data_IF_460868930013
#
_entry.id   IF_460868930013
#
_cell.length_a   1.000
_cell.length_b   1.000
_cell.length_c   1.000
_cell.angle_alpha   90.00
_cell.angle_beta   90.00
_cell.angle_gamma   90.00
#
_symmetry.space_group_name_H-M   'P 1'
#
loop_
_entity.id
_entity.type
_entity.pdbx_description
1 polymer ?
#
# COMPACT_ATOMS: atom_id res chain seq x y z
N UNK A 1 47.88 -21.55 -116.59
CA UNK A 1 47.97 -22.30 -115.49
C UNK A 1 49.51 -21.91 -114.65
N UNK A 2 50.27 -21.45 -115.45
CA UNK A 2 51.75 -21.15 -114.72
C UNK A 2 51.41 -20.38 -113.73
N UNK A 3 50.54 -19.13 -113.08
CA UNK A 3 50.08 -18.41 -112.65
C UNK A 3 50.08 -18.97 -111.08
N UNK A 4 48.90 -19.86 -110.87
CA UNK A 4 49.07 -20.32 -109.87
C UNK A 4 49.59 -21.31 -109.13
N UNK A 5 50.59 -22.14 -110.09
CA UNK A 5 51.63 -22.91 -109.22
C UNK A 5 52.75 -22.12 -108.68
N UNK A 6 52.89 -21.07 -108.94
CA UNK A 6 54.12 -19.84 -108.76
C UNK A 6 53.55 -19.15 -107.47
N UNK A 7 52.80 -18.55 -107.47
CA UNK A 7 51.85 -18.20 -105.89
C UNK A 7 50.92 -19.16 -105.14
N UNK A 8 51.11 -20.38 -105.56
CA UNK A 8 50.43 -21.47 -104.75
C UNK A 8 51.46 -21.51 -103.17
N UNK A 9 52.65 -21.59 -103.17
CA UNK A 9 53.29 -21.76 -101.88
C UNK A 9 53.09 -20.26 -101.11
N UNK A 10 53.29 -19.34 -101.56
CA UNK A 10 52.58 -17.99 -101.07
C UNK A 10 51.48 -18.09 -100.43
N UNK A 11 50.45 -18.07 -100.78
CA UNK A 11 49.00 -18.30 -100.89
C UNK A 11 48.85 -19.13 -99.52
N UNK A 12 49.32 -20.45 -99.57
CA UNK A 12 49.19 -21.38 -98.35
C UNK A 12 50.20 -20.68 -97.39
N UNK A 13 51.08 -20.30 -97.40
CA UNK A 13 52.10 -19.27 -95.95
C UNK A 13 51.30 -18.31 -95.64
N UNK A 14 50.46 -17.62 -96.32
CA UNK A 14 49.49 -16.67 -96.04
C UNK A 14 48.52 -16.72 -95.49
N UNK A 15 47.67 -18.05 -96.43
CA UNK A 15 46.64 -18.54 -95.44
C UNK A 15 46.96 -19.02 -94.01
N UNK A 16 48.32 -19.93 -94.19
CA UNK A 16 48.93 -20.81 -92.31
C UNK A 16 48.98 -19.11 -91.17
N UNK A 17 49.57 -17.83 -91.79
CA UNK A 17 50.17 -17.25 -91.02
C UNK A 17 48.67 -16.30 -90.43
N UNK A 18 47.42 -16.25 -91.57
CA UNK A 18 45.90 -16.08 -90.99
C UNK A 18 45.70 -17.01 -90.25
N UNK A 19 45.03 -17.93 -90.77
CA UNK A 19 45.12 -18.67 -89.08
C UNK A 19 45.70 -19.11 -87.96
N UNK A 20 47.38 -19.12 -87.91
CA UNK A 20 47.58 -19.01 -86.77
C UNK A 20 47.47 -17.06 -85.79
N UNK A 21 47.18 -16.39 -86.47
CA UNK A 21 46.49 -15.30 -86.34
C UNK A 21 45.07 -15.24 -85.90
N UNK A 22 44.40 -16.18 -86.39
CA UNK A 22 43.18 -16.01 -85.90
C UNK A 22 43.27 -17.02 -84.58
N UNK A 23 43.71 -18.06 -84.86
CA UNK A 23 43.66 -18.88 -83.72
C UNK A 23 44.31 -18.67 -82.37
N UNK A 24 45.38 -17.51 -82.39
CA UNK A 24 45.77 -16.58 -81.59
C UNK A 24 45.21 -15.42 -80.79
N UNK A 25 44.21 -14.76 -81.61
CA UNK A 25 43.22 -13.98 -81.47
C UNK A 25 42.10 -14.60 -80.44
N UNK A 26 41.92 -15.89 -81.12
CA UNK A 26 40.55 -16.67 -80.38
C UNK A 26 40.97 -16.70 -79.39
N UNK A 27 42.28 -17.79 -78.76
CA UNK A 27 42.93 -17.98 -78.03
C UNK A 27 42.95 -16.79 -76.79
N UNK A 28 43.07 -15.86 -77.14
CA UNK A 28 43.64 -14.62 -76.59
C UNK A 28 42.13 -14.27 -76.00
N UNK A 29 40.85 -14.16 -76.73
CA UNK A 29 39.48 -13.55 -76.12
C UNK A 29 38.96 -14.56 -75.16
N UNK A 30 38.96 -16.17 -75.77
CA UNK A 30 38.80 -16.93 -74.79
C UNK A 30 39.64 -17.09 -73.21
N UNK A 31 40.73 -16.30 -73.44
CA UNK A 31 41.27 -16.37 -72.10
C UNK A 31 40.48 -15.42 -71.35
N UNK A 32 40.41 -14.04 -72.22
CA UNK A 32 39.87 -13.13 -71.10
C UNK A 32 38.74 -13.24 -70.58
N UNK A 33 37.41 -13.72 -71.36
CA UNK A 33 36.13 -14.41 -71.24
C UNK A 33 36.02 -15.34 -69.93
N UNK A 34 37.54 -16.56 -69.87
CA UNK A 34 37.84 -16.93 -68.78
C UNK A 34 37.65 -16.57 -67.67
N UNK A 35 38.77 -15.36 -67.84
CA UNK A 35 39.32 -14.63 -66.53
C UNK A 35 37.73 -13.61 -66.13
N UNK A 36 37.58 -12.56 -67.05
CA UNK A 36 36.08 -11.97 -66.83
C UNK A 36 35.34 -13.48 -65.93
N UNK A 37 34.49 -14.44 -66.13
CA UNK A 37 33.90 -15.28 -65.95
C UNK A 37 33.83 -15.76 -64.55
N UNK A 38 35.32 -16.03 -64.38
CA UNK A 38 35.67 -16.70 -62.97
C UNK A 38 35.73 -15.32 -61.87
N UNK A 39 35.77 -14.26 -62.31
CA UNK A 39 35.95 -13.23 -61.16
C UNK A 39 34.31 -12.69 -60.91
N UNK A 40 33.65 -13.01 -61.81
CA UNK A 40 32.35 -12.93 -61.44
C UNK A 40 31.45 -14.34 -60.59
N UNK A 41 31.71 -15.06 -60.69
CA UNK A 41 31.50 -16.00 -59.90
C UNK A 41 32.30 -16.14 -58.73
N UNK A 42 33.18 -15.75 -58.55
CA UNK A 42 34.44 -15.50 -57.30
C UNK A 42 33.73 -14.43 -56.24
N UNK A 43 32.91 -13.01 -57.31
CA UNK A 43 32.30 -12.18 -56.48
C UNK A 43 31.02 -12.37 -56.40
N UNK A 44 30.33 -13.29 -56.80
CA UNK A 44 28.76 -13.88 -57.02
C UNK A 44 28.96 -14.91 -55.05
N UNK A 45 30.20 -15.42 -55.42
CA UNK A 45 30.12 -16.71 -54.44
C UNK A 45 30.25 -16.02 -52.72
N UNK A 46 31.28 -14.88 -53.12
CA UNK A 46 31.68 -14.25 -51.42
C UNK A 46 30.33 -13.45 -51.53
N UNK A 47 29.34 -12.80 -52.26
CA UNK A 47 28.23 -12.08 -51.78
C UNK A 47 26.94 -13.35 -51.49
N UNK A 48 27.14 -14.29 -51.86
CA UNK A 48 26.15 -15.28 -51.54
C UNK A 48 26.81 -15.79 -49.72
N UNK A 49 28.64 -15.83 -49.65
CA UNK A 49 28.23 -16.27 -48.37
C UNK A 49 28.20 -15.39 -47.30
N UNK A 50 28.05 -13.94 -47.35
CA UNK A 50 28.06 -12.75 -46.67
C UNK A 50 26.29 -12.76 -46.57
N UNK A 51 25.61 -13.09 -47.56
CA UNK A 51 24.30 -13.03 -47.11
C UNK A 51 23.75 -14.15 -46.17
N UNK A 52 24.40 -15.53 -45.99
CA UNK A 52 24.27 -16.34 -45.45
C UNK A 52 24.30 -16.21 -44.27
N UNK A 53 25.49 -15.31 -43.88
CA UNK A 53 26.10 -15.08 -42.52
C UNK A 53 25.26 -14.28 -41.66
N UNK A 54 24.72 -12.89 -42.95
CA UNK A 54 24.24 -12.38 -42.64
C UNK A 54 22.71 -12.65 -41.83
N UNK A 55 22.16 -13.90 -42.65
CA UNK A 55 20.90 -14.26 -42.55
C UNK A 55 20.94 -15.27 -41.08
N UNK A 56 22.29 -16.18 -40.66
CA UNK A 56 22.76 -16.41 -39.52
C UNK A 56 22.55 -15.52 -38.22
N UNK A 57 22.87 -14.53 -38.34
CA UNK A 57 23.25 -13.75 -37.59
C UNK A 57 21.68 -12.74 -37.10
N UNK A 58 21.05 -12.74 -38.73
CA UNK A 58 19.11 -12.09 -37.89
C UNK A 58 18.89 -13.06 -37.37
N UNK A 59 18.65 -14.82 -37.54
CA UNK A 59 18.34 -15.65 -36.56
C UNK A 59 18.65 -15.66 -35.12
N UNK A 60 19.91 -15.48 -34.76
CA UNK A 60 20.04 -15.44 -33.62
C UNK A 60 19.86 -14.32 -32.77
N UNK A 61 20.04 -13.19 -33.55
CA UNK A 61 19.62 -12.06 -32.75
C UNK A 61 18.22 -12.35 -32.41
N UNK A 62 16.99 -12.72 -33.26
CA UNK A 62 15.75 -13.09 -33.61
C UNK A 62 15.60 -14.13 -32.48
N UNK A 63 16.60 -15.01 -31.95
CA UNK A 63 16.37 -15.61 -30.98
C UNK A 63 16.43 -15.12 -29.81
N UNK A 64 18.03 -14.07 -29.51
CA UNK A 64 18.08 -13.39 -28.56
C UNK A 64 16.99 -12.26 -27.93
N UNK A 65 16.61 -11.63 -29.05
CA UNK A 65 15.05 -10.86 -28.16
C UNK A 65 14.20 -11.24 -28.18
N UNK A 66 13.37 -13.13 -28.72
CA UNK A 66 12.69 -13.75 -28.08
C UNK A 66 12.62 -13.97 -26.60
N UNK A 67 14.13 -14.82 -25.99
CA UNK A 67 14.48 -14.53 -25.00
C UNK A 67 13.97 -13.09 -23.74
N UNK A 68 14.70 -12.17 -24.11
CA UNK A 68 14.85 -10.73 -23.54
C UNK A 68 13.15 -10.23 -23.36
N UNK A 69 12.33 -10.83 -24.51
CA UNK A 69 10.67 -10.32 -24.23
C UNK A 69 9.94 -11.42 -23.23
N UNK A 70 10.33 -12.73 -23.14
CA UNK A 70 10.13 -13.44 -22.34
C UNK A 70 10.52 -13.19 -20.76
N UNK A 71 11.75 -13.21 -20.83
CA UNK A 71 12.34 -12.01 -19.39
C UNK A 71 11.62 -10.85 -18.76
N UNK A 72 11.42 -10.22 -19.85
CA UNK A 72 10.65 -8.98 -19.75
C UNK A 72 9.59 -8.78 -19.11
N UNK A 73 8.63 -10.12 -19.66
CA UNK A 73 7.20 -10.49 -19.03
C UNK A 73 7.41 -11.14 -17.66
N UNK A 74 8.49 -12.16 -17.50
CA UNK A 74 8.57 -12.43 -16.04
C UNK A 74 9.07 -11.73 -15.08
N UNK A 75 10.08 -10.56 -15.16
CA UNK A 75 9.54 -9.61 -14.44
C UNK A 75 8.51 -8.63 -14.38
N UNK A 76 7.85 -8.15 -15.12
CA UNK A 76 6.32 -7.37 -15.22
C UNK A 76 5.22 -8.72 -14.64
N UNK A 77 5.50 -9.74 -15.18
CA UNK A 77 4.42 -10.30 -13.55
C UNK A 77 5.12 -10.50 -12.35
N UNK A 78 6.36 -10.24 -11.73
CA UNK A 78 6.82 -10.37 -10.90
C UNK A 78 6.45 -9.22 -10.22
N UNK A 79 6.88 -7.80 -10.62
CA UNK A 79 6.53 -6.49 -10.48
C UNK A 79 4.39 -6.36 -10.04
N UNK A 80 3.75 -7.04 -10.73
CA UNK A 80 2.66 -6.92 -10.39
C UNK A 80 2.02 -8.00 -9.24
N UNK A 81 2.78 -9.10 -9.21
CA UNK A 81 2.69 -9.55 -8.00
C UNK A 81 3.12 -8.88 -6.19
N UNK A 82 4.40 -8.47 -6.51
CA UNK A 82 4.53 -7.21 -5.61
C UNK A 82 3.89 -6.07 -4.92
N UNK A 83 3.35 -5.06 -6.06
CA UNK A 83 2.38 -4.63 -6.04
C UNK A 83 1.07 -4.84 -5.44
N UNK A 84 0.38 -6.08 -5.84
CA UNK A 84 -0.35 -6.79 -4.96
C UNK A 84 -0.59 -6.29 -3.64
N UNK A 85 0.74 -7.50 -3.30
CA UNK A 85 1.65 -7.45 -1.80
C UNK A 85 1.67 -6.08 -0.71
N UNK A 86 2.03 -5.35 -1.42
CA UNK A 86 2.49 -3.96 -1.26
C UNK A 86 0.96 -3.16 -0.70
N UNK A 87 0.42 -3.32 -1.83
CA UNK A 87 -1.33 -2.85 -1.26
C UNK A 87 -1.71 -3.36 0.01
N UNK A 88 -1.76 -4.88 0.00
CA UNK A 88 -2.49 -5.49 0.70
C UNK A 88 -1.38 -5.28 2.24
N UNK A 89 -0.86 -5.30 2.28
CA UNK A 89 -0.13 -4.59 3.70
C UNK A 89 -0.01 -3.36 3.88
N UNK A 90 -0.31 -2.55 3.05
CA UNK A 90 -0.64 -1.21 3.65
C UNK A 90 -1.90 -0.82 3.55
N UNK A 91 -3.25 -1.52 3.52
CA UNK A 91 -4.49 -1.44 3.92
C UNK A 91 -4.47 -2.49 5.26
N UNK A 92 -3.56 -3.64 5.45
CA UNK A 92 -3.19 -4.16 7.40
C UNK A 92 -2.72 -2.65 7.89
N UNK A 93 -2.02 -2.41 7.71
CA UNK A 93 -1.16 -1.12 8.44
C UNK A 93 -2.01 -0.19 8.85
N UNK A 94 -2.59 0.13 7.84
CA UNK A 94 -4.05 1.66 7.94
C UNK A 94 -5.18 1.26 9.23
N UNK A 95 -5.16 -0.64 9.04
CA UNK A 95 -6.28 -0.78 9.76
C UNK A 95 -5.55 -0.94 11.21
N UNK A 96 -4.53 -1.70 11.27
CA UNK A 96 -3.75 -1.42 12.55
C UNK A 96 -3.67 -0.45 13.05
N UNK A 97 -2.87 0.62 12.41
CA UNK A 97 -2.40 2.01 13.12
C UNK A 97 -4.64 2.77 13.14
N UNK A 98 -5.42 2.78 12.88
CA UNK A 98 -7.04 2.85 12.99
C UNK A 98 -6.78 2.60 14.42
N UNK A 99 -7.22 0.88 14.77
CA UNK A 99 -7.57 0.34 15.90
C UNK A 99 -6.18 1.05 17.01
N UNK A 100 -5.29 1.37 16.62
CA UNK A 100 -3.78 1.55 17.62
C UNK A 100 -4.40 3.42 18.31
N UNK A 101 -5.42 4.02 17.12
CA UNK A 101 -5.43 5.52 17.61
C UNK A 101 -6.72 5.54 18.28
N UNK A 102 -7.51 4.40 17.92
CA UNK A 102 -8.75 4.52 18.86
C UNK A 102 -8.62 3.67 20.05
N UNK A 103 -7.89 3.02 20.00
CA UNK A 103 -7.10 2.07 21.26
C UNK A 103 -6.70 3.18 22.71
N UNK A 104 -5.63 4.27 22.06
CA UNK A 104 -4.95 5.12 22.75
C UNK A 104 -5.89 6.42 23.18
N UNK A 105 -6.70 6.79 22.25
CA UNK A 105 -7.65 7.89 22.11
C UNK A 105 -9.03 7.64 22.77
N UNK A 106 -9.14 6.48 23.18
CA UNK A 106 -10.74 5.95 24.02
C UNK A 106 -11.63 6.42 23.19
N UNK A 107 -11.45 6.35 21.66
CA UNK A 107 -12.59 6.89 20.59
C UNK A 107 -13.93 6.09 20.76
N UNK A 108 -14.94 7.14 20.90
CA UNK A 108 -16.02 5.93 20.82
C UNK A 108 -16.70 5.51 22.55
N UNK A 109 -15.59 5.70 23.68
CA UNK A 109 -15.83 5.68 24.78
C UNK A 109 -15.79 5.91 25.59
N UNK A 110 -16.94 6.34 26.39
CA UNK A 110 -16.95 7.32 27.54
C UNK A 110 -17.33 6.72 29.23
N UNK A 111 -16.79 7.60 30.15
CA UNK A 111 -16.84 7.07 31.25
C UNK A 111 -18.32 7.60 32.07
N UNK A 112 -19.11 6.67 32.37
CA UNK A 112 -20.01 7.14 33.37
C UNK A 112 -20.30 7.05 34.96
N UNK A 113 -20.67 7.84 35.60
CA UNK A 113 -20.72 7.59 37.04
C UNK A 113 -21.95 7.27 37.37
N UNK A 114 -21.73 6.36 38.87
CA UNK A 114 -23.00 6.66 39.37
C UNK A 114 -22.71 6.70 41.24
N UNK A 115 -23.38 7.08 41.94
CA UNK A 115 -23.23 7.17 43.10
C UNK A 115 -24.58 5.83 43.77
N UNK A 116 -23.99 5.21 44.81
CA UNK A 116 -25.01 3.96 45.40
C UNK A 116 -24.50 4.18 46.73
N UNK A 117 -25.46 3.93 47.50
CA UNK A 117 -25.76 4.26 48.53
C UNK A 117 -26.18 2.66 49.21
N UNK A 118 -24.96 2.59 50.26
CA UNK A 118 -25.92 1.04 50.87
C UNK A 118 -26.90 0.42 52.32
N UNK A 119 -26.09 1.47 52.82
CA UNK A 119 -27.67 1.29 54.07
C UNK A 119 -28.29 2.62 54.40
N UNK A 120 -29.66 2.60 54.80
CA UNK A 120 -30.25 4.02 55.89
C UNK A 120 -29.55 4.25 56.69
N UNK A 121 -28.58 3.45 57.44
CA UNK A 121 -28.31 4.05 58.78
C UNK A 121 -26.85 4.82 58.40
N UNK A 122 -26.15 3.94 57.18
CA UNK A 122 -24.37 4.45 56.91
C UNK A 122 -25.02 5.17 55.85
N UNK A 123 -25.20 6.81 57.13
CA UNK A 123 -24.77 7.91 55.98
C UNK A 123 -23.86 8.47 55.30
N UNK A 124 -22.97 7.67 55.46
CA UNK A 124 -21.74 8.44 55.44
C UNK A 124 -20.37 7.94 54.45
N UNK A 125 -21.24 7.21 53.85
CA UNK A 125 -20.08 6.19 52.77
C UNK A 125 -21.41 5.92 51.13
N UNK A 126 -20.64 6.56 49.94
CA UNK A 126 -21.06 6.11 48.87
C UNK A 126 -20.54 5.41 48.12
N UNK A 127 -20.95 4.25 47.34
CA UNK A 127 -19.94 3.78 46.59
C UNK A 127 -20.11 4.61 44.93
N UNK A 128 -19.42 4.64 44.68
CA UNK A 128 -18.80 5.14 43.51
C UNK A 128 -18.80 4.46 42.33
N UNK A 129 -19.19 3.96 41.36
CA UNK A 129 -19.28 3.01 40.36
C UNK A 129 -18.86 4.31 39.06
N UNK A 130 -17.66 3.76 38.47
CA UNK A 130 -17.34 4.20 37.13
C UNK A 130 -17.46 3.17 36.15
N UNK A 131 -18.02 3.20 35.02
CA UNK A 131 -18.20 2.39 34.00
C UNK A 131 -17.83 2.92 32.67
N UNK A 132 -16.91 2.36 31.41
CA UNK A 132 -16.14 2.55 30.38
C UNK A 132 -17.56 2.12 29.59
N UNK A 133 -18.51 3.36 29.35
CA UNK A 133 -19.36 2.30 27.83
C UNK A 133 -18.53 3.09 26.86
N UNK A 134 -17.97 1.77 26.21
CA UNK A 134 -17.40 2.15 24.82
C UNK A 134 -16.28 0.71 24.33
N UNK A 135 -16.07 0.84 23.28
CA UNK A 135 -15.12 -0.65 22.48
C UNK A 135 -13.76 0.15 23.48
N UNK A 136 -12.87 1.02 23.59
CA UNK A 136 -11.22 1.75 23.91
C UNK A 136 -11.58 1.73 25.07
N UNK A 137 -10.59 1.51 25.85
CA UNK A 137 -9.84 1.37 27.39
C UNK A 137 -9.97 3.28 27.54
N UNK A 138 -10.19 3.90 28.74
CA UNK A 138 -10.13 5.03 29.10
C UNK A 138 -8.70 5.21 29.93
N UNK A 139 -8.21 6.01 29.70
CA UNK A 139 -6.97 6.40 30.51
C UNK A 139 -6.55 7.69 31.03
N UNK A 140 -5.91 8.08 31.86
CA UNK A 140 -5.55 9.22 32.51
C UNK A 140 -6.76 9.61 33.38
N UNK A 141 -7.73 8.92 33.84
CA UNK A 141 -8.99 9.03 34.17
C UNK A 141 -9.25 9.84 35.48
N UNK A 142 -9.52 11.28 35.38
CA UNK A 142 -9.85 12.22 36.10
C UNK A 142 -10.80 13.19 36.69
N UNK A 143 -11.33 12.90 37.60
CA UNK A 143 -13.04 12.80 38.24
C UNK A 143 -12.93 14.03 39.70
N UNK A 144 -13.52 15.33 38.81
CA UNK A 144 -13.64 16.55 39.88
C UNK A 144 -15.25 16.08 40.69
N UNK A 145 -15.27 16.10 41.78
CA UNK A 145 -16.75 15.78 42.31
C UNK A 145 -17.34 17.21 43.24
N UNK A 146 -18.24 18.03 41.99
CA UNK A 146 -18.68 19.23 43.42
C UNK A 146 -20.40 18.80 43.38
N UNK A 147 -20.33 19.52 44.51
CA UNK A 147 -21.89 19.61 45.04
C UNK A 147 -22.23 21.05 44.89
N UNK A 148 -23.37 21.13 43.83
CA UNK A 148 -24.18 22.71 43.70
C UNK A 148 -24.26 23.64 44.32
N UNK A 149 -24.18 23.71 46.08
CA UNK A 149 -24.76 24.53 46.56
C UNK A 149 -23.72 25.50 47.19
N UNK A 150 -22.17 25.21 46.81
CA UNK A 150 -21.44 26.09 47.42
C UNK A 150 -19.72 25.95 46.61
N UNK A 151 -19.99 25.12 46.09
CA UNK A 151 -18.17 24.78 44.72
C UNK A 151 -17.56 24.51 45.57
N UNK A 152 -18.06 23.74 46.79
CA UNK A 152 -17.02 23.27 47.52
C UNK A 152 -16.69 21.96 46.97
N UNK A 153 -15.13 21.57 46.57
CA UNK A 153 -14.58 20.80 46.13
C UNK A 153 -15.02 19.62 46.91
N UNK A 154 -15.72 18.20 46.38
CA UNK A 154 -15.73 17.23 46.97
C UNK A 154 -15.04 15.95 47.22
N UNK A 155 -14.74 15.58 46.37
CA UNK A 155 -13.45 14.68 45.92
C UNK A 155 -13.03 15.13 44.39
N UNK A 156 -11.19 14.74 44.63
CA UNK A 156 -10.81 14.56 43.34
C UNK A 156 -10.06 12.99 43.08
N UNK A 157 -11.05 12.23 42.23
CA UNK A 157 -10.41 10.48 41.84
C UNK A 157 -9.69 10.66 40.43
N UNK A 158 -8.37 10.02 40.95
CA UNK A 158 -7.47 9.41 39.61
C UNK A 158 -7.79 8.49 39.25
N UNK A 159 -7.32 7.96 38.44
CA UNK A 159 -7.41 6.43 37.73
C UNK A 159 -6.40 6.23 36.40
N UNK A 160 -6.12 5.37 36.23
CA UNK A 160 -4.58 5.03 35.59
C UNK A 160 -5.58 4.63 34.17
N UNK A 161 -6.37 3.39 33.95
CA UNK A 161 -7.57 2.92 33.20
C UNK A 161 -8.17 2.43 33.50
N UNK A 162 -9.38 2.12 32.81
CA UNK A 162 -10.69 1.65 32.59
C UNK A 162 -10.98 1.20 31.61
N UNK A 163 -11.01 -0.61 31.82
CA UNK A 163 -11.01 -1.64 30.51
C UNK A 163 -12.58 -1.15 30.19
N UNK A 164 -12.72 -1.09 28.73
CA UNK A 164 -13.64 -1.03 27.98
C UNK A 164 -15.14 -1.87 28.57
N UNK A 165 -16.09 -1.69 28.56
CA UNK A 165 -17.14 -2.18 28.91
C UNK A 165 -16.90 -3.10 31.14
N UNK A 166 -16.32 -2.56 31.33
CA UNK A 166 -16.02 -2.75 33.19
C UNK A 166 -16.40 -1.65 33.98
N UNK A 167 -16.80 -2.21 34.84
CA UNK A 167 -17.33 -1.34 36.08
C UNK A 167 -16.39 -1.76 37.27
N UNK A 168 -15.49 -0.05 37.58
CA UNK A 168 -14.54 -0.27 38.85
C UNK A 168 -15.52 0.58 39.69
N UNK A 169 -15.60 -0.03 41.28
CA UNK A 169 -16.29 0.16 41.99
C UNK A 169 -14.74 1.02 43.33
N UNK A 170 -15.27 2.40 43.66
CA UNK A 170 -14.81 2.67 45.08
C UNK A 170 -15.65 3.40 45.58
N UNK A 171 -14.93 3.19 47.35
CA UNK A 171 -15.63 4.35 48.02
C UNK A 171 -15.81 5.24 48.04
N UNK A 172 -16.48 5.78 48.01
CA UNK A 172 -16.35 7.81 48.30
C UNK A 172 -17.29 8.00 49.78
N UNK A 173 -16.57 8.85 50.84
CA UNK A 173 -17.07 9.38 52.19
C UNK A 173 -17.89 10.58 51.51
N UNK A 174 -19.13 10.32 51.43
CA UNK A 174 -20.09 11.22 51.09
C UNK A 174 -21.43 10.79 52.11
N UNK A 175 -21.92 12.24 52.58
CA UNK A 175 -23.06 12.38 53.04
C UNK A 175 -24.40 13.60 52.33
N UNK A 176 -25.31 12.82 52.03
CA UNK A 176 -26.31 13.52 51.29
C UNK A 176 -27.55 13.50 52.65
N UNK A 177 -28.24 14.67 53.05
CA UNK A 177 -29.50 14.61 53.76
C UNK A 177 -30.87 14.41 52.94
N UNK A 178 -31.11 12.94 53.63
CA UNK A 178 -32.29 12.43 53.04
C UNK A 178 -33.77 13.56 52.71
N UNK A 179 -33.80 14.68 53.32
CA UNK A 179 -35.30 15.88 53.49
C UNK A 179 -34.55 16.84 52.49
N UNK A 180 -33.55 16.95 51.56
CA UNK A 180 -33.17 17.50 50.42
C UNK A 180 -33.07 16.54 49.29
N UNK A 181 -33.20 17.70 47.99
CA UNK A 181 -32.51 17.38 46.62
C UNK A 181 -30.83 17.25 46.75
N UNK A 182 -30.22 16.94 45.64
CA UNK A 182 -28.72 16.84 45.97
C UNK A 182 -28.92 17.52 44.50
N UNK A 183 -27.71 18.08 44.25
CA UNK A 183 -27.25 18.21 42.31
C UNK A 183 -25.85 18.01 42.86
N UNK A 184 -25.28 16.79 42.26
CA UNK A 184 -23.93 16.53 41.89
C UNK A 184 -23.05 16.44 40.60
N UNK A 185 -21.88 17.32 40.30
CA UNK A 185 -21.92 17.79 39.16
C UNK A 185 -20.44 16.42 38.79
N UNK A 186 -20.26 15.90 38.32
CA UNK A 186 -18.82 15.49 37.94
C UNK A 186 -18.12 15.96 36.30
N UNK A 187 -17.24 16.54 36.60
CA UNK A 187 -16.43 16.89 35.66
C UNK A 187 -15.57 15.94 35.20
N UNK A 188 -15.17 15.08 34.35
CA UNK A 188 -14.93 13.94 34.08
C UNK A 188 -13.69 14.21 32.60
N UNK A 189 -12.65 14.40 33.05
CA UNK A 189 -11.44 14.13 32.44
C UNK A 189 -10.06 12.75 31.99
N UNK A 190 -10.26 12.23 30.43
CA UNK A 190 -9.59 11.42 29.74
C UNK A 190 -8.86 11.43 29.00
N UNK A 191 -8.13 10.48 28.62
CA UNK A 191 -7.46 10.31 26.88
C UNK A 191 -8.56 10.61 26.01
N UNK A 192 -9.81 10.41 26.28
CA UNK A 192 -10.98 10.08 24.96
C UNK A 192 -11.66 11.64 24.84
N UNK A 193 -12.00 11.88 25.78
CA UNK A 193 -12.98 13.54 26.60
C UNK A 193 -13.10 13.80 27.47
N UNK A 194 -13.69 14.73 27.22
CA UNK A 194 -13.38 16.05 28.73
C UNK A 194 -15.25 15.57 28.51
N UNK A 195 -16.01 14.99 29.82
CA UNK A 195 -17.42 14.73 29.94
C UNK A 195 -18.12 16.04 31.04
N UNK A 196 -18.98 16.53 31.21
CA UNK A 196 -19.63 16.80 32.68
C UNK A 196 -21.02 16.13 32.57
N UNK A 197 -20.83 15.40 33.79
CA UNK A 197 -22.25 14.49 34.13
C UNK A 197 -22.88 15.40 35.14
N UNK A 198 -24.41 15.42 35.05
CA UNK A 198 -24.84 16.07 35.98
C UNK A 198 -26.19 14.85 36.64
N UNK A 199 -26.33 14.50 38.15
CA UNK A 199 -27.12 13.95 38.81
C UNK A 199 -27.74 14.35 39.33
N UNK A 200 -28.88 14.03 40.02
CA UNK A 200 -30.09 14.98 40.59
C UNK A 200 -30.06 13.53 41.42
N UNK A 201 -30.37 13.77 42.73
CA UNK A 201 -30.84 13.04 43.61
C UNK A 201 -31.53 13.22 44.63
N UNK A 202 -32.89 12.45 45.13
CA UNK A 202 -34.00 12.54 45.62
C UNK A 202 -34.20 11.15 46.44
N UNK A 203 -34.46 11.41 47.83
CA UNK A 203 -34.55 10.19 48.71
C UNK A 203 -36.25 10.51 48.62
N UNK A 204 -36.77 9.06 48.13
CA UNK A 204 -38.18 8.63 48.21
C UNK A 204 -38.37 7.44 48.55
N UNK A 205 -39.58 7.02 49.33
CA UNK A 205 -39.83 5.79 49.70
C UNK A 205 -38.84 4.79 50.53
N UNK A 206 -37.96 5.08 50.90
CA UNK A 206 -36.53 4.60 51.49
C UNK A 206 -35.75 4.10 50.33
N UNK A 207 -35.10 4.66 49.48
CA UNK A 207 -34.33 4.76 48.35
C UNK A 207 -33.74 6.09 47.84
N UNK A 208 -32.59 6.29 47.27
CA UNK A 208 -32.62 7.16 46.81
C UNK A 208 -33.04 7.38 44.87
N UNK A 209 -33.55 8.24 44.43
CA UNK A 209 -33.87 8.32 43.44
C UNK A 209 -33.05 8.95 42.73
N UNK A 210 -32.63 8.59 41.00
CA UNK A 210 -31.70 9.34 40.50
C UNK A 210 -31.77 9.77 38.86
N UNK A 211 -31.79 11.34 38.46
CA UNK A 211 -31.75 11.40 37.23
C UNK A 211 -30.19 11.86 36.81
N UNK A 212 -29.35 11.35 35.61
CA UNK A 212 -28.43 11.73 35.26
C UNK A 212 -28.39 12.32 33.54
N UNK A 213 -27.88 13.09 33.65
CA UNK A 213 -27.82 13.69 32.16
C UNK A 213 -25.90 13.54 32.09
N UNK A 214 -25.56 13.24 30.61
CA UNK A 214 -23.79 13.41 30.54
C UNK A 214 -24.07 14.20 29.73
N UNK A 215 -23.03 15.38 29.70
CA UNK A 215 -22.87 16.17 28.11
C UNK A 215 -21.24 16.32 27.97
N UNK A 216 -20.83 16.64 26.96
CA UNK A 216 -19.58 16.94 26.38
C UNK A 216 -19.12 18.20 26.93
N UNK A 217 -17.99 18.23 27.08
CA UNK A 217 -17.79 19.38 27.82
C UNK A 217 -17.77 20.38 27.18
N UNK A 218 -17.22 20.34 25.62
CA UNK A 218 -16.85 21.59 24.70
C UNK A 218 -18.06 22.01 23.55
N UNK A 219 -19.02 20.61 23.42
CA UNK A 219 -19.77 21.55 22.84
C UNK A 219 -21.28 21.37 23.32
N UNK A 220 -20.86 20.98 24.70
CA UNK A 220 -22.61 21.12 25.57
C UNK A 220 -23.53 20.20 24.68
N UNK A 221 -23.32 19.79 24.43
CA UNK A 221 -24.36 18.44 23.40
C UNK A 221 -24.32 17.37 24.66
N UNK A 222 -26.07 17.39 24.64
CA UNK A 222 -26.46 15.95 25.50
C UNK A 222 -26.21 14.75 24.71
N UNK A 223 -25.41 13.93 25.67
CA UNK A 223 -24.80 12.71 25.06
C UNK A 223 -25.70 11.72 26.20
N UNK A 224 -26.09 11.11 26.69
CA UNK A 224 -26.95 9.71 27.61
C UNK A 224 -27.74 11.10 27.90
N UNK A 225 -29.15 10.87 28.62
CA UNK A 225 -30.07 10.74 29.53
C UNK A 225 -30.19 9.78 30.27
N UNK A 226 -30.44 9.55 31.49
CA UNK A 226 -31.04 7.98 32.09
C UNK A 226 -32.10 8.57 33.57
#
# INVERSE_FOLDING_TARGET
>A
MNFLMKYAQWISIIGGLIALLGGFLSYKKAELEGKTTNSKIDSTKETSENNLALSLKIKELTEINKQLINSNLEITNNNSVLASHNYDLTKQITQITNKTVNYITGANSYCFISLTFQDKNDDETAVLSLYNTGPNPLSDINVHIIRDNNFDQFSDLHMDMLQPNKLTTTDLKIKLDIHRKHHILYFISTNGCNLRQESYYEFKNNYWDTQTSVYDKKTDELIIQR
#
